data_IF_931931300181
#
_entry.id   IF_931931300181
#
_cell.length_a   1.000
_cell.length_b   1.000
_cell.length_c   1.000
_cell.angle_alpha   90.00
_cell.angle_beta   90.00
_cell.angle_gamma   90.00
#
_symmetry.space_group_name_H-M   'P 1'
#
loop_
_entity.id
_entity.type
_entity.pdbx_description
1 polymer ?
#
# COMPACT_ATOMS: atom_id res chain seq x y z
N UNK A 1 -23.53 12.68 0.90
CA UNK A 1 -22.76 12.57 -0.22
C UNK A 1 -21.62 11.53 0.54
N UNK A 2 -20.95 10.45 -0.85
CA UNK A 2 -19.83 10.06 0.08
C UNK A 2 -18.39 10.65 -0.25
N UNK A 3 -17.36 10.31 0.62
CA UNK A 3 -16.46 10.99 0.62
C UNK A 3 -15.26 11.20 -0.66
N UNK A 4 -14.70 11.75 -0.75
CA UNK A 4 -13.65 12.04 -1.78
C UNK A 4 -12.27 11.38 -1.22
N UNK A 5 -11.34 10.31 -2.13
CA UNK A 5 -10.44 9.48 -1.24
C UNK A 5 -9.32 9.69 -2.02
N UNK A 6 -8.07 10.36 -1.45
CA UNK A 6 -7.27 10.87 -1.78
C UNK A 6 -6.04 9.44 -1.67
N UNK A 7 -5.98 8.40 -2.72
CA UNK A 7 -4.83 7.41 -2.21
C UNK A 7 -3.16 8.39 -2.52
N UNK A 8 -2.58 7.38 -1.20
CA UNK A 8 -1.00 7.87 -1.78
C UNK A 8 -0.18 6.77 -1.09
N UNK A 9 0.93 6.38 -2.21
CA UNK A 9 1.15 5.27 -1.49
C UNK A 9 2.77 5.95 -0.64
N UNK A 10 3.02 5.10 0.32
CA UNK A 10 4.12 5.53 1.08
C UNK A 10 5.33 6.10 0.72
N UNK A 11 5.95 6.88 1.18
CA UNK A 11 7.21 7.03 1.00
C UNK A 11 8.71 5.95 0.86
N UNK A 12 9.84 6.17 0.47
CA UNK A 12 10.57 5.21 0.18
C UNK A 12 10.74 4.93 1.55
N UNK A 13 11.10 3.20 2.06
CA UNK A 13 11.01 2.67 3.13
C UNK A 13 12.76 1.98 3.03
N UNK A 14 13.48 1.92 4.04
CA UNK A 14 14.13 0.63 4.03
C UNK A 14 14.82 -0.49 3.34
N UNK A 15 12.79 -1.68 3.19
CA UNK A 15 12.72 -2.40 2.28
C UNK A 15 12.89 -1.99 0.69
N UNK A 16 12.32 -0.67 -0.05
CA UNK A 16 12.87 -0.40 -1.30
C UNK A 16 14.21 -0.42 -1.61
N UNK A 17 14.85 -0.56 -0.70
CA UNK A 17 16.63 -0.16 -1.28
C UNK A 17 17.01 -1.63 -1.59
N UNK A 18 17.00 -2.48 -1.45
CA UNK A 18 17.25 -4.07 -1.88
C UNK A 18 16.35 -5.34 -1.34
N UNK A 19 16.61 -6.36 -2.22
CA UNK A 19 15.30 -7.51 -2.20
C UNK A 19 16.05 -8.10 -0.75
N UNK A 20 17.09 -7.76 -0.45
CA UNK A 20 17.66 -8.68 1.20
C UNK A 20 16.80 -7.67 2.04
N UNK A 21 16.35 -6.45 2.05
CA UNK A 21 16.13 -5.85 3.00
C UNK A 21 14.36 -6.18 3.10
N UNK A 22 13.96 -7.26 2.23
CA UNK A 22 12.17 -7.74 2.45
C UNK A 22 12.15 -8.75 3.50
N UNK A 23 13.38 -9.12 3.80
CA UNK A 23 13.36 -9.57 5.28
C UNK A 23 13.49 -8.86 6.77
N UNK A 24 13.48 -6.95 6.22
CA UNK A 24 13.67 -6.76 7.69
C UNK A 24 12.36 -6.35 8.53
N UNK A 25 11.79 -6.72 9.28
CA UNK A 25 10.39 -6.56 9.92
C UNK A 25 10.17 -5.47 10.08
N UNK A 26 8.99 -4.83 9.48
CA UNK A 26 8.19 -3.59 9.95
C UNK A 26 8.77 -1.98 9.80
N UNK A 27 9.67 -1.73 8.06
CA UNK A 27 10.81 -1.26 8.43
C UNK A 27 10.80 0.43 8.25
N UNK A 28 10.99 0.69 8.80
CA UNK A 28 11.23 2.87 8.96
C UNK A 28 11.21 3.22 7.09
N UNK A 29 10.85 4.32 7.52
CA UNK A 29 11.18 5.32 6.11
C UNK A 29 12.98 5.77 6.10
N UNK A 30 13.69 6.06 5.06
CA UNK A 30 14.64 6.01 4.72
C UNK A 30 15.02 7.79 4.89
N UNK A 31 15.86 8.88 5.20
CA UNK A 31 15.82 10.00 5.32
C UNK A 31 15.84 10.42 4.20
N UNK A 32 15.83 9.45 2.86
CA UNK A 32 14.78 9.94 1.29
C UNK A 32 14.00 10.11 0.97
N UNK A 33 13.32 9.06 1.98
CA UNK A 33 11.29 8.50 2.13
C UNK A 33 11.10 10.14 2.68
N UNK A 34 11.56 10.38 3.84
CA UNK A 34 11.37 11.65 4.53
C UNK A 34 11.35 12.88 3.95
N UNK A 35 12.56 12.84 2.84
CA UNK A 35 12.76 13.77 1.97
C UNK A 35 11.21 13.91 0.82
N UNK A 36 10.90 12.73 0.60
CA UNK A 36 9.65 12.12 -0.15
C UNK A 36 8.20 13.14 0.44
N UNK A 37 8.29 12.70 1.89
CA UNK A 37 6.90 13.38 2.52
C UNK A 37 7.07 14.78 2.57
N UNK A 38 8.16 15.20 2.77
CA UNK A 38 8.04 16.98 2.72
C UNK A 38 7.51 17.20 1.16
N UNK A 39 8.36 16.67 0.03
CA UNK A 39 7.68 17.22 -0.95
C UNK A 39 6.07 16.75 -1.20
N UNK A 40 5.68 15.43 -0.78
CA UNK A 40 3.99 15.37 -0.69
C UNK A 40 3.51 16.41 -0.16
N UNK A 41 4.06 17.00 1.20
CA UNK A 41 3.20 17.89 1.96
C UNK A 41 3.08 19.73 1.11
N UNK A 42 4.00 19.62 0.27
CA UNK A 42 4.35 20.79 -0.71
C UNK A 42 3.28 20.56 -2.26
N UNK A 43 3.15 19.55 -2.56
CA UNK A 43 2.70 19.21 -3.57
C UNK A 43 1.26 19.09 -3.97
N UNK A 44 0.69 18.56 -2.78
CA UNK A 44 -0.20 17.71 -2.55
C UNK A 44 -1.56 18.81 -2.27
N UNK A 45 -2.52 18.84 -3.51
CA UNK A 45 -2.97 20.26 -3.38
C UNK A 45 -4.31 20.58 -2.88
N UNK A 46 -4.68 19.21 -1.77
CA UNK A 46 -6.08 19.84 -1.00
C UNK A 46 -6.07 19.63 0.31
N UNK A 47 -4.95 20.48 1.25
CA UNK A 47 -4.63 20.40 2.59
C UNK A 47 -6.12 21.09 3.11
N UNK A 48 -5.98 22.23 2.64
CA UNK A 48 -7.12 22.91 3.20
C UNK A 48 -8.70 21.83 3.11
N UNK A 49 -9.02 21.12 2.47
CA UNK A 49 -10.46 20.33 2.32
C UNK A 49 -10.19 18.90 2.99
N UNK A 50 -8.83 18.42 3.46
CA UNK A 50 -9.06 17.03 4.72
C UNK A 50 -9.66 17.21 5.67
N UNK A 51 -10.85 16.07 5.63
CA UNK A 51 -11.45 15.97 7.03
C UNK A 51 -10.68 15.01 7.85
N UNK A 52 -10.12 13.58 7.23
CA UNK A 52 -9.27 12.94 7.90
C UNK A 52 -8.15 12.30 7.44
N UNK A 53 -7.33 11.64 8.07
CA UNK A 53 -6.27 10.80 7.35
C UNK A 53 -6.22 9.50 7.87
N UNK A 54 -6.19 8.51 6.94
CA UNK A 54 -6.02 7.00 7.45
C UNK A 54 -4.90 6.51 6.78
N UNK A 55 -4.58 5.54 7.49
CA UNK A 55 -3.27 4.96 6.76
C UNK A 55 -3.07 3.51 7.33
N UNK A 56 -2.24 2.19 7.01
CA UNK A 56 -2.39 1.30 7.33
C UNK A 56 -1.18 1.31 8.52
N UNK A 57 -1.41 0.44 9.52
CA UNK A 57 -0.73 0.36 11.05
C UNK A 57 0.77 0.14 10.18
N UNK A 58 1.52 0.19 9.47
CA UNK A 58 2.99 -0.31 9.14
C UNK A 58 3.64 0.69 9.76
N UNK A 59 4.46 0.38 9.91
CA UNK A 59 5.26 1.81 10.11
C UNK A 59 5.64 2.81 9.36
N UNK A 60 6.31 2.33 7.88
CA UNK A 60 6.31 3.27 6.80
C UNK A 60 5.07 3.74 6.64
N UNK A 61 3.72 3.84 6.82
CA UNK A 61 2.87 4.62 6.00
C UNK A 61 2.70 5.43 7.37
N UNK A 62 2.22 5.17 8.53
CA UNK A 62 2.10 5.99 9.50
C UNK A 62 3.04 7.34 9.03
N UNK A 63 4.22 7.07 9.23
CA UNK A 63 5.12 7.83 9.35
C UNK A 63 5.23 8.58 8.18
N UNK A 64 5.02 8.31 6.92
CA UNK A 64 4.38 9.14 5.51
C UNK A 64 3.24 9.81 5.96
N UNK A 65 1.96 9.39 6.63
CA UNK A 65 0.77 10.35 7.01
C UNK A 65 1.31 11.44 8.48
N UNK A 66 2.13 10.98 8.91
CA UNK A 66 2.70 12.02 10.21
C UNK A 66 3.93 13.30 9.39
N UNK A 67 4.25 12.24 8.29
CA UNK A 67 5.77 13.35 8.03
C UNK A 67 4.64 14.52 6.52
N UNK A 68 3.97 14.05 5.92
CA UNK A 68 3.59 14.19 4.97
C UNK A 68 1.82 15.52 4.85
N UNK A 69 1.18 14.78 6.29
CA UNK A 69 -0.20 15.41 6.53
C UNK A 69 0.37 15.86 8.16
N UNK A 70 1.50 16.55 8.86
CA UNK A 70 1.80 16.74 9.79
C UNK A 70 0.96 18.43 10.48
N UNK A 71 0.84 19.23 8.85
CA UNK A 71 0.57 20.51 9.63
C UNK A 71 -1.51 20.66 9.39
N UNK A 72 -1.88 19.68 8.72
CA UNK A 72 -3.30 19.58 8.88
C UNK A 72 -3.95 18.60 10.13
N UNK A 73 -2.92 18.03 10.18
CA UNK A 73 -3.46 16.85 11.75
C UNK A 73 -3.38 17.85 12.67
N UNK A 74 -2.43 18.63 13.34
CA UNK A 74 -2.09 19.56 13.65
C UNK A 74 -3.08 20.94 13.56
N UNK A 75 -3.70 21.56 12.40
CA UNK A 75 -4.55 22.72 12.86
C UNK A 75 -5.59 22.10 12.61
N UNK A 76 -6.64 21.24 12.50
CA UNK A 76 -7.25 20.53 12.45
C UNK A 76 -7.72 19.43 13.94
N UNK A 77 -6.45 19.31 14.47
CA UNK A 77 -6.29 18.47 15.77
C UNK A 77 -6.97 17.24 15.39
N UNK A 78 -6.71 16.81 14.02
CA UNK A 78 -6.94 14.93 13.69
C UNK A 78 -5.83 14.21 14.02
N UNK A 79 -6.18 12.91 14.26
CA UNK A 79 -5.59 11.98 14.13
C UNK A 79 -5.33 11.08 13.00
N UNK A 80 -4.25 10.36 12.68
CA UNK A 80 -4.37 9.27 11.86
C UNK A 80 -4.69 8.08 12.51
N UNK A 81 -5.84 7.49 11.64
CA UNK A 81 -6.46 6.53 12.05
C UNK A 81 -5.63 5.34 11.15
N UNK A 82 -5.07 4.45 12.02
CA UNK A 82 -4.52 3.38 12.01
C UNK A 82 -4.92 2.08 11.54
N UNK A 83 -6.06 1.53 9.97
CA UNK A 83 -6.40 0.77 9.79
C UNK A 83 -5.96 -0.64 8.73
N UNK A 84 -6.23 -1.35 9.60
CA UNK A 84 -5.49 -2.97 9.38
C UNK A 84 -5.83 -3.53 7.80
N UNK A 85 -7.01 -3.02 7.17
CA UNK A 85 -7.25 -3.58 6.18
C UNK A 85 -6.56 -2.95 4.85
N UNK A 86 -5.82 -1.91 5.06
CA UNK A 86 -5.12 -0.82 4.44
C UNK A 86 -3.36 -1.62 3.95
N UNK A 87 -3.06 -2.61 4.68
CA UNK A 87 -1.92 -3.69 4.63
C UNK A 87 -1.38 -4.13 3.69
N UNK A 88 -0.01 -3.93 3.18
CA UNK A 88 -0.05 -4.26 2.11
C UNK A 88 -0.08 -6.10 1.40
N UNK A 89 0.15 -6.41 0.25
CA UNK A 89 0.03 -7.75 -0.10
C UNK A 89 0.34 -8.92 0.13
N UNK A 90 1.84 -8.97 0.55
CA UNK A 90 2.75 -9.90 0.81
C UNK A 90 2.87 -10.26 2.30
N UNK A 91 3.18 -11.70 2.28
CA UNK A 91 3.08 -11.81 3.91
C UNK A 91 4.66 -11.90 4.00
N UNK A 92 5.90 -11.10 3.52
CA UNK A 92 7.63 -10.96 3.69
C UNK A 92 6.95 -10.00 4.91
N UNK A 93 8.43 -10.35 5.76
CA UNK A 93 8.57 -9.59 7.29
C UNK A 93 8.59 -8.19 6.62
N UNK A 94 8.93 -7.63 5.84
CA UNK A 94 8.77 -6.18 5.58
C UNK A 94 7.27 -5.16 5.37
N UNK A 95 6.42 -6.29 5.21
CA UNK A 95 4.99 -6.46 5.14
C UNK A 95 4.17 -6.66 6.13
N UNK A 96 5.23 -7.14 6.83
CA UNK A 96 4.36 -7.97 8.16
C UNK A 96 4.80 -6.80 9.50
N UNK A 97 3.59 -6.10 9.95
CA UNK A 97 3.55 -4.87 10.49
C UNK A 97 3.82 -4.97 12.54
N UNK A 98 4.32 -4.71 13.37
CA UNK A 98 4.46 -4.88 14.80
C UNK A 98 3.03 -4.41 15.42
N UNK A 99 3.54 -5.26 16.44
CA UNK A 99 1.91 -6.06 17.49
C UNK A 99 1.71 -4.57 17.74
N UNK A 100 0.33 -4.15 17.98
CA UNK A 100 -0.17 -3.64 18.90
C UNK A 100 0.24 -2.42 20.27
N UNK A 101 1.10 -3.17 20.97
CA UNK A 101 1.62 -2.75 22.36
C UNK A 101 2.89 -2.46 21.36
N UNK A 102 3.64 -2.72 21.10
CA UNK A 102 4.38 -2.27 20.60
C UNK A 102 4.65 -0.73 19.23
N UNK A 103 3.43 -0.58 18.21
CA UNK A 103 2.74 0.87 17.90
C UNK A 103 2.00 1.76 18.94
N UNK A 104 1.75 1.08 20.13
CA UNK A 104 1.48 1.72 21.04
C UNK A 104 2.54 2.86 21.95
N UNK A 105 3.33 1.85 21.84
CA UNK A 105 4.47 2.53 23.12
C UNK A 105 5.70 3.47 22.03
N UNK A 106 5.63 3.23 20.32
CA UNK A 106 5.93 4.18 19.65
C UNK A 106 5.78 5.22 19.57
N UNK A 107 4.06 5.23 18.96
CA UNK A 107 3.32 6.49 18.57
C UNK A 107 2.63 7.28 20.08
N UNK A 108 3.11 6.50 21.10
CA UNK A 108 2.93 7.52 22.42
C UNK A 108 2.86 9.35 22.40
N UNK A 109 2.39 9.82 22.34
CA UNK A 109 2.41 10.83 22.75
C UNK A 109 1.94 11.67 21.28
N UNK A 110 1.65 10.95 20.20
CA UNK A 110 1.75 11.26 18.51
C UNK A 110 0.20 11.39 18.14
N UNK A 111 -0.25 11.88 17.70
CA UNK A 111 -1.76 12.05 16.54
C UNK A 111 -2.30 11.03 15.98
N UNK A 112 -2.12 9.29 16.54
CA UNK A 112 -2.18 8.61 15.64
C UNK A 112 -3.54 7.57 16.53
N UNK A 113 -4.58 7.28 15.94
CA UNK A 113 -5.53 6.57 16.56
C UNK A 113 -5.23 5.38 16.52
N UNK A 114 -5.19 4.19 17.43
CA UNK A 114 -4.49 2.73 16.98
C UNK A 114 -5.82 1.82 17.43
N UNK A 115 -7.11 2.77 17.42
CA UNK A 115 -8.21 1.80 17.96
C UNK A 115 -9.12 0.99 17.43
N UNK A 116 -8.42 0.81 16.40
CA UNK A 116 -8.74 -0.54 15.32
C UNK A 116 -7.80 -1.68 14.90
N UNK A 117 -6.63 -1.15 15.79
CA UNK A 117 -5.48 -2.27 15.46
C UNK A 117 -5.85 -2.85 16.68
N UNK A 118 -6.04 -4.27 16.47
CA UNK A 118 -6.56 -5.35 17.21
C UNK A 118 -5.39 -6.57 17.20
N UNK A 119 -4.88 -7.14 18.67
CA UNK A 119 -4.39 -8.19 18.62
C UNK A 119 -4.53 -9.66 17.37
N UNK A 120 -3.66 -9.46 16.13
CA UNK A 120 -3.29 -10.35 15.24
C UNK A 120 -3.93 -10.28 13.85
N UNK A 121 -3.74 -8.52 13.83
CA UNK A 121 -4.54 -7.63 12.84
C UNK A 121 -3.13 -8.21 11.76
N UNK A 122 -1.80 -8.87 12.52
CA UNK A 122 -0.69 -8.19 11.49
C UNK A 122 -0.18 -9.70 11.33
N UNK A 123 -1.27 -11.28 11.49
CA UNK A 123 -0.61 -12.31 11.46
C UNK A 123 -0.57 -12.78 9.72
N UNK A 124 -0.81 -12.12 8.93
CA UNK A 124 -1.02 -12.49 6.97
C UNK A 124 -1.78 -14.01 7.37
N UNK A 125 -2.78 -14.39 8.31
CA UNK A 125 -3.51 -15.60 8.09
C UNK A 125 -4.85 -15.26 8.20
N UNK A 126 -5.49 -16.28 7.27
CA UNK A 126 -7.49 -15.78 7.23
C UNK A 126 -7.60 -14.71 6.51
N UNK A 127 -8.67 -13.63 7.26
CA UNK A 127 -8.70 -12.83 6.56
C UNK A 127 -7.48 -11.92 6.09
N UNK A 128 -6.37 -11.61 6.51
CA UNK A 128 -4.91 -10.96 6.66
C UNK A 128 -4.02 -11.76 5.28
N UNK A 129 -4.13 -12.86 5.19
CA UNK A 129 -3.51 -13.69 3.98
C UNK A 129 -3.02 -12.86 2.96
N UNK A 130 -2.23 -13.17 2.54
CA UNK A 130 -1.33 -13.04 1.41
C UNK A 130 -1.65 -13.63 -0.38
N UNK A 131 -3.48 -13.68 -0.05
CA UNK A 131 -3.93 -14.06 -1.49
C UNK A 131 -4.72 -13.48 -1.82
N UNK A 132 -4.64 -13.07 -3.42
CA UNK A 132 -5.70 -12.67 -3.81
C UNK A 132 -7.28 -12.21 -3.21
N UNK A 133 -7.78 -13.02 -3.05
CA UNK A 133 -8.93 -13.48 -2.23
C UNK A 133 -9.64 -12.27 -1.19
N UNK A 134 -8.15 -12.59 0.00
CA UNK A 134 -8.42 -11.91 0.93
C UNK A 134 -7.91 -10.25 0.77
N UNK A 135 -6.81 -10.22 -0.06
CA UNK A 135 -6.83 -8.80 -0.33
C UNK A 135 -8.25 -8.00 -0.56
N UNK A 136 -8.62 -9.09 -1.76
CA UNK A 136 -9.91 -8.15 -2.06
C UNK A 136 -10.75 -8.11 -1.46
N UNK A 137 -11.27 -8.88 -0.50
CA UNK A 137 -12.08 -8.67 0.64
C UNK A 137 -11.95 -7.68 1.71
N UNK A 138 -10.62 -7.56 1.75
CA UNK A 138 -9.93 -6.32 2.17
C UNK A 138 -9.69 -4.77 1.92
N UNK A 139 -9.95 -4.65 0.74
CA UNK A 139 -9.94 -3.58 -0.16
C UNK A 139 -11.36 -3.19 0.02
N UNK A 140 -12.68 -4.21 -0.39
CA UNK A 140 -13.63 -3.92 -0.76
C UNK A 140 -14.18 -3.53 1.08
N UNK A 141 -13.77 -4.21 1.99
CA UNK A 141 -13.79 -3.42 3.47
C UNK A 141 -13.58 -2.62 3.76
N UNK A 142 -12.43 -1.77 3.26
CA UNK A 142 -12.02 -0.32 3.43
C UNK A 142 -12.65 0.32 2.69
N UNK A 143 -12.92 0.31 1.46
CA UNK A 143 -13.74 1.07 0.77
C UNK A 143 -15.55 1.46 1.25
N UNK A 144 -15.65 0.23 1.83
CA UNK A 144 -17.15 0.24 2.33
C UNK A 144 -17.05 0.96 3.84
N UNK A 145 -16.18 0.85 4.32
CA UNK A 145 -15.56 1.72 5.64
C UNK A 145 -15.76 3.04 5.17
N UNK A 146 -14.79 3.54 4.69
CA UNK A 146 -14.75 4.57 3.92
C UNK A 146 -15.83 5.20 3.22
N UNK A 147 -16.50 5.07 2.30
CA UNK A 147 -17.48 5.16 1.56
C UNK A 147 -18.61 5.75 3.18
N UNK A 148 -19.02 4.93 4.21
CA UNK A 148 -19.44 5.55 4.94
C UNK A 148 -19.34 6.65 6.31
N UNK A 149 -17.77 7.02 5.85
CA UNK A 149 -17.31 8.23 6.68
C UNK A 149 -18.25 9.37 6.44
N UNK A 150 -18.64 9.95 7.58
CA UNK A 150 -19.14 11.51 7.47
C UNK A 150 -18.08 12.45 7.12
N UNK A 151 -16.73 12.60 6.67
CA UNK A 151 -15.82 13.03 6.20
C UNK A 151 -15.79 13.43 4.56
N UNK A 152 -15.62 14.60 4.32
CA UNK A 152 -16.08 14.85 2.90
C UNK A 152 -14.85 14.25 1.47
N UNK A 153 -13.16 15.08 2.24
CA UNK A 153 -12.02 14.56 2.18
C UNK A 153 -10.96 13.48 2.71
N UNK A 154 -10.81 12.72 2.27
CA UNK A 154 -10.22 11.42 3.12
C UNK A 154 -8.80 10.97 2.68
N UNK A 155 -7.39 11.30 2.79
CA UNK A 155 -6.50 11.33 2.96
C UNK A 155 -5.88 9.46 3.24
N UNK A 156 -5.83 8.61 2.27
CA UNK A 156 -5.47 7.23 2.68
C UNK A 156 -4.26 6.78 2.13
N UNK A 157 -3.43 6.71 2.68
CA UNK A 157 -1.91 6.53 3.07
C UNK A 157 -1.48 4.51 3.34
N UNK A 158 -1.22 4.18 1.96
CA UNK A 158 -1.21 2.54 1.61
C UNK A 158 0.19 2.26 1.24
N UNK A 159 0.21 1.06 0.73
CA UNK A 159 1.01 0.33 -0.38
C UNK A 159 0.94 0.37 -1.78
N UNK A 160 2.01 0.33 -2.25
CA UNK A 160 2.08 0.03 -3.80
C UNK A 160 1.21 -1.18 -4.17
N UNK A 161 1.08 -2.12 -3.59
CA UNK A 161 0.43 -3.53 -4.35
C UNK A 161 -0.76 -3.64 -3.98
N UNK A 162 -1.15 -3.12 -2.40
CA UNK A 162 -2.24 -2.99 -2.13
C UNK A 162 -3.31 -1.92 -2.43
N UNK A 163 -2.81 -1.18 -3.59
CA UNK A 163 -3.86 -0.21 -3.89
C UNK A 163 -4.14 -0.56 -5.59
N UNK A 164 -3.82 -1.52 -5.82
CA UNK A 164 -4.33 -2.07 -7.56
C UNK A 164 -5.37 -3.05 -7.35
N UNK A 165 -5.89 -3.78 -6.07
CA UNK A 165 -6.83 -4.19 -5.21
C UNK A 165 -8.26 -3.27 -4.68
N UNK A 166 -7.34 -1.92 -4.21
CA UNK A 166 -8.21 -0.99 -3.55
C UNK A 166 -8.63 -0.08 -4.76
N UNK A 167 -8.03 0.28 -5.75
CA UNK A 167 -8.55 1.05 -6.98
C UNK A 167 -9.27 0.48 -8.48
N UNK A 168 -8.54 -0.67 -8.03
CA UNK A 168 -9.53 -2.20 -9.02
C UNK A 168 -8.36 -1.16 -10.60
N UNK A 169 -7.59 -0.66 -10.33
CA UNK A 169 -6.63 -0.04 -11.15
C UNK A 169 -5.47 -0.86 -11.67
N UNK A 170 -5.01 -1.46 -12.51
CA UNK A 170 -3.90 -2.54 -13.03
C UNK A 170 -3.16 -2.02 -13.99
N UNK A 171 -3.69 -0.60 -14.50
CA UNK A 171 -2.53 -0.02 -15.18
C UNK A 171 -1.09 0.41 -15.45
N UNK A 172 -0.46 0.05 -15.73
CA UNK A 172 1.58 0.22 -15.56
C UNK A 172 1.38 -0.99 -13.87
N UNK A 173 0.75 -1.74 -14.05
CA UNK A 173 1.35 -2.72 -12.80
C UNK A 173 2.73 -3.40 -13.56
N UNK A 174 2.66 -3.22 -14.29
CA UNK A 174 4.80 -3.48 -14.71
C UNK A 174 5.65 -2.88 -14.47
N UNK A 175 4.88 -1.62 -14.25
CA UNK A 175 6.33 -0.45 -13.17
C UNK A 175 6.49 -0.64 -11.89
N UNK A 176 7.79 -0.10 -11.64
CA UNK A 176 7.96 0.15 -10.15
C UNK A 176 8.09 -0.77 -9.58
N UNK A 177 8.41 -2.02 -9.88
CA UNK A 177 8.74 -3.83 -9.77
C UNK A 177 6.96 -3.99 -8.78
N UNK A 178 6.12 -3.39 -9.62
CA UNK A 178 4.64 -4.32 -9.85
C UNK A 178 4.20 -3.61 -8.96
N UNK A 179 4.29 -2.37 -9.03
CA UNK A 179 3.42 -1.44 -8.06
C UNK A 179 2.66 -0.39 -8.90
N UNK A 180 2.78 -0.19 -9.81
CA UNK A 180 2.39 0.59 -11.03
C UNK A 180 2.15 2.61 -10.38
N UNK A 181 2.91 2.34 -8.99
CA UNK A 181 2.55 3.46 -8.14
C UNK A 181 4.18 4.04 -7.71
N UNK A 182 4.46 5.44 -8.02
CA UNK A 182 5.91 6.07 -7.32
C UNK A 182 5.84 5.84 -5.86
N UNK A 183 6.71 6.10 -5.50
CA UNK A 183 6.91 6.08 -4.06
C UNK A 183 6.15 7.88 -3.64
N UNK A 184 5.01 8.32 -2.59
CA UNK A 184 4.04 9.53 -2.53
C UNK A 184 3.68 10.11 -3.47
N UNK A 185 3.15 8.79 -4.66
CA UNK A 185 2.10 9.14 -5.90
C UNK A 185 1.03 9.24 -5.00
N UNK A 186 0.21 10.29 -5.53
CA UNK A 186 -1.30 10.51 -5.02
C UNK A 186 -2.38 10.66 -6.52
N UNK A 187 -3.49 9.98 -6.16
CA UNK A 187 -4.42 9.85 -7.16
C UNK A 187 -5.48 9.95 -6.50
N UNK A 188 -6.63 10.90 -6.98
CA UNK A 188 -7.74 10.69 -6.27
C UNK A 188 -9.03 10.38 -6.90
N UNK A 189 -10.17 10.27 -6.36
CA UNK A 189 -10.61 9.12 -6.32
C UNK A 189 -12.45 9.30 -5.98
N UNK A 190 -13.30 9.30 -6.18
CA UNK A 190 -14.46 9.23 -6.29
C UNK A 190 -15.52 7.63 -6.35
N UNK A 191 -16.76 7.48 -5.02
CA UNK A 191 -17.08 6.48 -5.61
C UNK A 191 -18.31 6.19 -6.49
N UNK A 192 -17.58 4.97 -7.21
CA UNK A 192 -19.29 5.01 -7.86
C UNK A 192 -20.47 4.75 -7.81
N UNK A 193 -21.37 5.08 -8.42
CA UNK A 193 -22.56 4.87 -8.31
C UNK A 193 -23.18 3.66 -8.47
N UNK A 194 -22.36 2.53 -9.54
CA UNK A 194 -23.02 1.47 -9.78
C UNK A 194 -22.26 0.45 -8.50
N UNK A 195 -23.17 -0.96 -8.58
CA UNK A 195 -22.84 -1.37 -7.24
C UNK A 195 -22.53 -1.01 -5.95
N UNK A 196 -23.20 -0.33 -5.23
CA UNK A 196 -22.74 0.39 -4.37
C UNK A 196 -22.59 -0.51 -3.15
N UNK A 197 -23.10 -1.12 -2.89
CA UNK A 197 -22.54 -2.26 -2.26
C UNK A 197 -21.16 -2.50 -1.99
N UNK A 198 -20.46 -2.49 -3.25
CA UNK A 198 -18.76 -2.68 -3.32
C UNK A 198 -18.08 -1.52 -3.45
N UNK A 199 -18.99 -0.63 -3.44
CA UNK A 199 -18.16 0.93 -2.99
C UNK A 199 -16.60 1.55 -3.85
N UNK A 200 -17.12 0.33 -5.26
CA UNK A 200 -16.13 0.75 -6.46
C UNK A 200 -15.27 2.36 -6.51
N UNK A 201 -14.09 2.36 -6.65
CA UNK A 201 -13.74 3.56 -6.34
C UNK A 201 -13.36 4.12 -8.38
N UNK A 202 -13.85 5.33 -8.66
CA UNK A 202 -13.49 5.55 -10.13
C UNK A 202 -12.61 6.73 -9.69
N UNK A 203 -11.31 7.01 -10.55
CA UNK A 203 -10.25 8.29 -10.43
C UNK A 203 -10.51 9.22 -11.19
N UNK A 204 -10.43 10.68 -10.50
CA UNK A 204 -10.86 12.02 -10.89
C UNK A 204 -10.47 12.10 -12.16
N UNK A 205 -10.77 12.77 -13.10
CA UNK A 205 -10.37 13.30 -13.93
C UNK A 205 -9.13 14.32 -14.19
N UNK A 206 -8.95 15.16 -12.92
CA UNK A 206 -8.58 16.17 -13.12
C UNK A 206 -6.88 15.37 -12.36
N UNK A 207 -6.97 14.17 -11.20
CA UNK A 207 -5.93 13.20 -11.19
C UNK A 207 -5.44 12.62 -12.54
N UNK A 208 -6.28 12.12 -12.89
CA UNK A 208 -6.35 11.13 -14.25
C UNK A 208 -5.26 12.21 -14.97
N UNK A 209 -5.05 13.30 -15.54
CA UNK A 209 -4.62 14.08 -16.16
C UNK A 209 -3.56 14.84 -15.81
N UNK A 210 -3.12 14.96 -14.64
CA UNK A 210 -1.92 14.91 -13.67
C UNK A 210 -1.06 13.78 -14.49
N UNK A 211 -1.38 12.78 -14.07
CA UNK A 211 -0.31 11.59 -14.58
C UNK A 211 -0.15 11.17 -15.66
N UNK A 212 -1.45 10.88 -16.50
CA UNK A 212 -2.05 10.22 -17.84
C UNK A 212 -1.72 11.28 -19.23
N UNK A 213 -2.33 12.54 -18.92
CA UNK A 213 -2.79 13.56 -19.91
C UNK A 213 -4.06 12.86 -20.24
N UNK A 214 -4.22 12.68 -21.89
CA UNK A 214 -5.28 12.85 -22.87
C UNK A 214 -5.42 11.10 -22.55
N UNK A 215 -4.47 10.49 -22.40
CA UNK A 215 -4.99 9.03 -22.40
C UNK A 215 -5.95 8.29 -22.10
N UNK A 216 -6.18 7.42 -22.43
CA UNK A 216 -7.82 6.48 -22.51
C UNK A 216 -7.90 5.82 -21.27
N UNK A 217 -9.14 5.77 -20.73
CA UNK A 217 -9.17 5.08 -18.68
C UNK A 217 -9.41 3.57 -19.86
N UNK A 218 -8.82 2.43 -19.32
CA UNK A 218 -8.91 0.94 -19.91
C UNK A 218 -10.37 0.71 -19.18
N UNK A 219 -11.28 -0.27 -19.88
CA UNK A 219 -12.40 -0.72 -19.55
C UNK A 219 -12.15 -2.13 -18.39
N UNK A 220 -13.48 -2.63 -17.49
CA UNK A 220 -13.07 -3.53 -16.79
C UNK A 220 -12.80 -4.41 -17.28
N UNK A 221 -12.81 -5.23 -18.57
CA UNK A 221 -12.44 -6.43 -19.06
C UNK A 221 -11.21 -6.15 -19.57
N UNK A 222 -10.56 -4.89 -19.88
CA UNK A 222 -8.97 -4.60 -20.07
C UNK A 222 -7.91 -4.75 -18.46
N UNK A 223 -9.04 -3.91 -17.27
CA UNK A 223 -8.16 -4.38 -16.22
C UNK A 223 -7.87 -5.35 -15.75
N UNK A 224 -8.97 -6.60 -16.09
CA UNK A 224 -9.28 -8.03 -15.47
C UNK A 224 -8.38 -8.33 -16.54
N UNK A 225 -7.97 -8.22 -17.71
CA UNK A 225 -6.73 -8.87 -18.40
C UNK A 225 -5.08 -8.75 -17.84
N UNK A 226 -5.29 -7.50 -17.32
CA UNK A 226 -4.01 -6.77 -16.64
C UNK A 226 -3.86 -7.20 -15.70
N UNK A 227 -5.09 -7.69 -14.47
CA UNK A 227 -4.81 -8.13 -13.73
C UNK A 227 -4.31 -9.80 -13.72
N UNK A 228 -4.78 -10.48 -14.67
CA UNK A 228 -4.21 -11.64 -14.81
C UNK A 228 -3.24 -11.94 -15.25
N UNK A 229 -2.40 -10.99 -15.86
CA UNK A 229 -0.90 -11.08 -16.65
C UNK A 229 0.00 -10.47 -15.28
N UNK A 230 -0.67 -9.53 -14.34
CA UNK A 230 0.43 -9.00 -13.52
C UNK A 230 1.41 -9.71 -12.54
N UNK A 231 2.92 -9.65 -12.00
CA UNK A 231 3.28 -10.49 -11.16
C UNK A 231 2.69 -11.09 -10.10
N UNK A 232 1.91 -10.34 -9.58
CA UNK A 232 0.65 -10.25 -7.96
C UNK A 232 0.01 -11.85 -7.92
N UNK A 233 -0.64 -11.27 -9.49
CA UNK A 233 -1.90 -12.72 -9.58
C UNK A 233 -1.05 -13.76 -10.08
N UNK A 234 0.29 -13.63 -10.82
CA UNK A 234 1.31 -15.10 -11.48
C UNK A 234 1.40 -15.95 -10.62
N UNK A 235 2.06 -14.96 -9.15
CA UNK A 235 2.53 -15.54 -8.43
C UNK A 235 1.56 -16.27 -7.13
N UNK A 236 0.17 -15.74 -7.31
CA UNK A 236 -0.36 -16.67 -6.31
C UNK A 236 -1.35 -17.85 -6.98
N UNK A 237 -1.13 -17.99 -8.31
CA UNK A 237 -1.47 -19.07 -9.27
C UNK A 237 -0.44 -20.13 -8.94
N UNK A 238 0.66 -19.91 -8.82
CA UNK A 238 1.91 -20.45 -8.80
C UNK A 238 1.99 -21.18 -7.48
N UNK A 239 1.52 -20.88 -6.73
CA UNK A 239 1.12 -21.10 -5.05
C UNK A 239 2.73 -20.94 -4.45
N UNK A 240 2.67 -21.37 -3.59
CA UNK A 240 4.42 -21.17 -3.12
C UNK A 240 5.29 -21.75 -3.92
N UNK A 241 6.42 -21.69 -4.27
CA UNK A 241 7.49 -21.87 -5.16
C UNK A 241 7.90 -23.43 -3.97
N UNK A 242 7.31 -24.59 -4.80
CA UNK A 242 8.20 -25.86 -4.22
C UNK A 242 9.70 -25.42 -4.28
N UNK A 243 10.49 -25.19 -3.11
CA UNK A 243 11.44 -25.36 -3.02
C UNK A 243 11.92 -25.94 -4.68
N UNK A 244 12.97 -25.30 -5.28
CA UNK A 244 13.80 -25.93 -6.60
C UNK A 244 14.90 -25.94 -5.85
N UNK A 245 14.80 -27.42 -5.01
CA UNK A 245 16.56 -27.97 -4.95
C UNK A 245 16.80 -28.15 -6.51
N UNK A 246 17.21 -27.15 -6.92
CA UNK A 246 18.01 -27.33 -8.04
C UNK A 246 19.84 -28.21 -7.25
N UNK A 247 19.77 -29.31 -7.71
CA UNK A 247 20.92 -29.95 -6.43
C UNK A 247 22.07 -29.46 -6.46
N UNK A 248 23.17 -29.30 -5.91
CA UNK A 248 24.30 -29.16 -5.89
C UNK A 248 25.30 -30.29 -6.60
N UNK A 249 25.03 -30.62 -8.40
CA UNK A 249 25.55 -30.79 -8.81
C UNK A 249 26.68 -29.89 -10.06
N UNK A 250 26.22 -29.04 -9.84
CA UNK A 250 27.35 -28.03 -10.62
C UNK A 250 28.10 -26.96 -9.92
N UNK A 251 27.79 -26.83 -9.00
CA UNK A 251 28.74 -26.16 -8.14
C UNK A 251 29.77 -26.85 -6.71
N UNK A 252 29.68 -28.53 -7.05
CA UNK A 252 30.95 -29.03 -7.28
C UNK A 252 32.03 -29.81 -7.78
N UNK A 253 31.58 -29.19 -9.39
CA UNK A 253 32.61 -29.59 -10.34
C UNK A 253 33.65 -28.02 -10.67
N UNK A 254 33.27 -27.07 -10.06
CA UNK A 254 34.21 -25.97 -10.30
C UNK A 254 35.10 -25.52 -9.56
N UNK A 255 35.03 -26.23 -8.39
CA UNK A 255 36.08 -25.97 -7.00
C UNK A 255 36.86 -27.54 -7.55
N UNK A 256 36.51 -28.55 -8.08
CA UNK A 256 37.79 -29.80 -8.53
C UNK A 256 38.77 -29.07 -9.34
N UNK A 257 38.68 -27.85 -10.00
CA UNK A 257 39.75 -27.68 -11.14
C UNK A 257 40.63 -26.57 -10.62
N UNK A 258 41.03 -26.32 -9.83
CA UNK A 258 42.09 -25.24 -8.98
C UNK A 258 43.36 -26.10 -8.00
N UNK A 259 43.04 -27.13 -8.02
CA UNK A 259 43.99 -27.83 -6.99
C UNK A 259 44.90 -29.08 -7.77
N UNK A 260 45.72 -28.40 -8.85
CA UNK A 260 46.53 -29.32 -9.21
C UNK A 260 47.48 -28.20 -9.75
N UNK A 261 48.16 -27.96 -8.86
CA UNK A 261 49.68 -27.87 -9.07
C UNK A 261 49.94 -28.94 -7.98
#
# INVERSE_FOLDING_TARGET
MTPRIHCVRHAQGYHNLSVANHSMRDPLLTPYGEGQCRDLARLFPYHDKIDAVVASPIRRTVYTALLGFGSDLDRKSLNVIAMPELQETSDLPCDTGSSPEDLAKEFDGKPVDLGLVQPGWNTKKMQWAANARSIEARARAARLWLMNRPEKDIVVVTHGGFLHYFTEDWSGSDRFAGTGWANTEFRTYTFSSSEPEQAHLIETPESRQRRCGDDKSLDREEQAQLKRTSPADVADRKGPARDLQIGSKKAKEAQRLHAKV
#
